data_IF_223172693329
#
_entry.id   IF_223172693329
#
_cell.length_a   1.000
_cell.length_b   1.000
_cell.length_c   1.000
_cell.angle_alpha   90.00
_cell.angle_beta   90.00
_cell.angle_gamma   90.00
#
_symmetry.space_group_name_H-M   'P 1'
#
loop_
_entity.id
_entity.type
_entity.pdbx_description
1 polymer ?
#
# COMPACT_ATOMS: atom_id res chain seq x y z
N UNK A 1 -3.63 -6.23 -13.68
CA UNK A 1 -4.08 -5.75 -14.54
C UNK A 1 -3.50 -6.13 -15.84
N UNK A 2 -3.65 -7.28 -16.69
CA UNK A 2 -3.41 -8.05 -17.68
C UNK A 2 -3.73 -7.03 -19.41
N UNK A 3 -4.76 -5.92 -18.90
CA UNK A 3 -5.22 -5.32 -19.53
C UNK A 3 -5.37 -3.85 -19.57
N UNK A 4 -4.39 -3.00 -20.39
CA UNK A 4 -4.13 -1.58 -20.16
C UNK A 4 -5.44 -0.85 -19.86
N UNK A 5 -5.47 0.86 -19.32
CA UNK A 5 -6.23 1.66 -19.11
C UNK A 5 -7.30 2.35 -20.72
N UNK A 6 -6.44 2.20 -21.84
CA UNK A 6 -6.76 2.56 -22.74
C UNK A 6 -8.90 2.53 -22.83
N UNK A 7 -9.45 3.30 -23.69
CA UNK A 7 -10.99 3.19 -23.78
C UNK A 7 -10.77 2.63 -24.99
N UNK A 8 -10.38 1.35 -25.38
CA UNK A 8 -10.24 0.59 -26.70
C UNK A 8 -11.30 -0.64 -26.24
N UNK A 9 -12.31 -0.92 -27.88
CA UNK A 9 -12.72 -2.16 -27.76
C UNK A 9 -12.45 -3.12 -27.79
N UNK A 10 -10.83 -3.27 -28.46
CA UNK A 10 -10.25 -4.37 -28.46
C UNK A 10 -9.75 -4.70 -26.93
N UNK A 11 -9.76 -3.61 -25.98
CA UNK A 11 -9.34 -3.77 -25.00
C UNK A 11 -10.63 -4.67 -23.99
N UNK A 12 -11.80 -4.06 -24.47
CA UNK A 12 -13.29 -4.86 -23.84
C UNK A 12 -13.23 -6.32 -24.16
N UNK A 13 -13.21 -6.35 -25.60
CA UNK A 13 -13.12 -8.09 -26.11
C UNK A 13 -12.42 -8.90 -25.53
N UNK A 14 -10.89 -8.40 -24.88
CA UNK A 14 -10.15 -8.80 -23.99
C UNK A 14 -10.45 -9.14 -22.95
N UNK A 15 -11.04 -8.37 -22.53
CA UNK A 15 -11.83 -8.27 -21.06
C UNK A 15 -12.78 -9.32 -20.43
N UNK A 16 -13.43 -9.52 -21.74
CA UNK A 16 -14.74 -10.18 -21.84
C UNK A 16 -14.03 -11.58 -22.08
N UNK A 17 -12.77 -11.99 -22.77
CA UNK A 17 -12.68 -13.70 -22.72
C UNK A 17 -11.73 -13.77 -21.27
N UNK A 18 -11.05 -12.99 -21.27
CA UNK A 18 -10.00 -13.20 -19.85
C UNK A 18 -11.26 -13.47 -18.65
N UNK A 19 -12.22 -12.69 -18.69
CA UNK A 19 -13.36 -13.17 -17.59
C UNK A 19 -14.19 -14.47 -17.80
N UNK A 20 -14.35 -14.99 -19.33
CA UNK A 20 -14.44 -16.39 -19.30
C UNK A 20 -13.81 -17.43 -19.18
N UNK A 21 -12.25 -17.03 -19.27
CA UNK A 21 -11.40 -17.76 -19.00
C UNK A 21 -11.37 -18.26 -17.66
N UNK A 22 -11.49 -17.23 -16.53
CA UNK A 22 -11.76 -17.09 -15.22
C UNK A 22 -12.66 -17.88 -14.76
N UNK A 23 -14.02 -17.67 -15.23
CA UNK A 23 -15.03 -18.65 -14.91
C UNK A 23 -14.72 -20.02 -15.36
N UNK A 24 -13.72 -20.56 -15.86
CA UNK A 24 -13.52 -21.85 -16.32
C UNK A 24 -12.48 -22.31 -15.20
N UNK A 25 -11.58 -21.24 -15.14
CA UNK A 25 -10.88 -22.27 -14.11
C UNK A 25 -10.80 -22.14 -12.65
N UNK A 26 -11.80 -21.52 -12.12
CA UNK A 26 -12.46 -20.78 -10.64
C UNK A 26 -13.85 -20.97 -10.17
N UNK A 27 -14.56 -21.15 -9.23
CA UNK A 27 -15.81 -21.32 -9.11
C UNK A 27 -16.05 -19.58 -8.25
N UNK A 28 -17.12 -19.08 -8.04
CA UNK A 28 -18.02 -17.99 -7.88
C UNK A 28 -17.28 -17.12 -6.72
N UNK A 29 -17.08 -18.43 -5.54
CA UNK A 29 -16.38 -18.02 -4.29
C UNK A 29 -15.37 -17.63 -4.75
N UNK A 30 -14.65 -18.28 -5.37
CA UNK A 30 -12.83 -18.04 -5.32
C UNK A 30 -12.96 -16.92 -6.32
N UNK A 31 -13.50 -16.50 -7.36
CA UNK A 31 -13.42 -15.09 -7.88
C UNK A 31 -13.41 -14.04 -6.79
N UNK A 32 -14.94 -14.30 -6.31
CA UNK A 32 -15.29 -13.36 -5.09
C UNK A 32 -14.14 -13.21 -4.31
N UNK A 33 -13.56 -14.32 -3.37
CA UNK A 33 -12.81 -13.78 -2.35
C UNK A 33 -11.35 -12.99 -3.17
N UNK A 34 -10.77 -13.82 -4.16
CA UNK A 34 -9.51 -13.33 -4.89
C UNK A 34 -9.72 -11.38 -5.04
N UNK A 35 -10.84 -11.62 -5.32
CA UNK A 35 -11.91 -9.80 -5.81
C UNK A 35 -11.53 -9.15 -4.73
N UNK A 36 -11.99 -9.50 -3.74
CA UNK A 36 -11.98 -8.83 -2.15
C UNK A 36 -10.59 -8.91 -1.45
N UNK A 37 -9.82 -9.68 -1.67
CA UNK A 37 -8.45 -9.35 -1.23
C UNK A 37 -7.44 -9.11 -1.54
N UNK A 38 -7.69 -8.82 -3.20
CA UNK A 38 -6.74 -7.74 -3.99
C UNK A 38 -7.25 -5.94 -4.36
N UNK A 39 -8.84 -6.50 -4.46
CA UNK A 39 -8.96 -4.59 -4.53
C UNK A 39 -8.77 -3.80 -3.64
N UNK A 40 -8.10 -2.49 -4.28
CA UNK A 40 -8.34 -1.46 -3.60
C UNK A 40 -9.56 -0.76 -2.71
N UNK A 41 -9.17 -0.49 -1.39
CA UNK A 41 -9.99 0.46 -1.11
C UNK A 41 -9.71 1.63 -0.83
N UNK A 42 -9.24 2.66 -0.94
CA UNK A 42 -8.28 3.94 -0.49
C UNK A 42 -7.88 4.18 0.24
N UNK A 43 -7.68 4.56 1.32
CA UNK A 43 -7.23 5.25 2.51
C UNK A 43 -7.38 4.92 3.77
N UNK A 44 -6.68 4.30 4.72
CA UNK A 44 -6.80 3.91 6.17
C UNK A 44 -6.77 5.05 7.19
N UNK A 45 -6.80 5.50 8.18
CA UNK A 45 -6.57 6.39 9.11
C UNK A 45 -5.30 6.88 8.98
N UNK A 46 -4.38 6.17 9.07
CA UNK A 46 -2.96 6.39 8.74
C UNK A 46 -2.57 7.26 7.30
N UNK A 47 -3.68 7.37 6.34
CA UNK A 47 -3.31 7.78 4.66
C UNK A 47 -2.64 6.39 3.83
N UNK A 48 -2.21 5.34 4.76
CA UNK A 48 -1.74 4.67 3.79
C UNK A 48 -3.10 3.77 2.64
N UNK A 49 -2.62 3.53 1.43
CA UNK A 49 -3.79 2.74 0.53
C UNK A 49 -3.64 1.41 1.37
N UNK A 50 -5.04 0.83 0.97
CA UNK A 50 -5.62 -0.01 1.80
C UNK A 50 -6.15 -1.17 0.46
N UNK A 51 -5.41 -2.65 0.45
CA UNK A 51 -6.27 -3.32 -0.41
C UNK A 51 -6.52 -4.43 0.27
N UNK A 52 -7.59 -4.94 -0.02
CA UNK A 52 -8.19 -6.24 0.51
C UNK A 52 -9.49 -5.91 1.66
N UNK A 53 -10.42 -6.38 1.73
CA UNK A 53 -11.71 -6.18 2.27
C UNK A 53 -11.01 -6.38 4.06
N UNK A 54 -10.51 -7.08 4.83
CA UNK A 54 -9.95 -7.27 5.55
C UNK A 54 -9.60 -5.85 6.07
N UNK A 55 -8.27 -5.56 5.57
CA UNK A 55 -7.35 -4.19 5.89
C UNK A 55 -8.13 -3.09 5.66
N UNK A 56 -9.45 -2.87 4.76
CA UNK A 56 -10.33 -1.91 4.95
C UNK A 56 -11.32 -1.65 5.85
N UNK A 57 -11.81 -2.79 6.51
CA UNK A 57 -12.75 -2.99 7.50
C UNK A 57 -11.83 -2.60 8.73
N UNK A 58 -10.40 -3.09 8.89
CA UNK A 58 -10.00 -2.51 10.11
C UNK A 58 -9.01 -0.93 9.96
N UNK A 59 -8.86 -0.81 8.90
CA UNK A 59 -8.57 0.31 8.38
C UNK A 59 -9.46 1.22 8.56
N UNK A 60 -10.50 1.49 8.21
CA UNK A 60 -11.82 2.30 8.41
C UNK A 60 -12.73 2.17 9.56
N UNK A 61 -12.95 1.34 9.96
CA UNK A 61 -13.66 1.17 11.23
C UNK A 61 -13.32 0.57 12.55
N UNK A 62 -12.01 -0.48 12.52
CA UNK A 62 -11.00 -0.45 13.56
C UNK A 62 -12.16 -2.42 13.70
N UNK A 63 -12.76 -3.06 13.15
CA UNK A 63 -13.58 -4.19 13.31
C UNK A 63 -12.96 -5.20 11.68
N UNK A 64 -12.93 -6.37 12.49
CA UNK A 64 -12.77 -7.34 11.25
C UNK A 64 -14.12 -7.36 9.73
N UNK A 65 -13.39 -8.21 9.00
CA UNK A 65 -14.53 -7.83 7.58
C UNK A 65 -15.73 -8.72 8.14
N UNK A 66 -15.49 -9.57 8.49
CA UNK A 66 -16.69 -10.68 9.34
C UNK A 66 -17.58 -10.00 9.95
N UNK A 67 -16.91 -9.12 10.78
CA UNK A 67 -18.34 -8.27 11.88
C UNK A 67 -18.74 -6.46 11.82
N UNK A 68 -18.77 -6.44 10.27
CA UNK A 68 -19.19 -5.64 9.36
C UNK A 68 -20.34 -5.34 9.39
N UNK A 69 -21.00 -4.15 10.15
CA UNK A 69 -22.47 -3.92 9.95
C UNK A 69 -22.92 -3.74 8.47
N UNK A 70 -24.42 -4.04 8.10
CA UNK A 70 -24.74 -3.85 6.81
C UNK A 70 -24.61 -2.23 6.37
N UNK A 71 -24.89 -1.42 7.09
CA UNK A 71 -24.09 0.11 6.24
C UNK A 71 -22.70 0.16 6.42
N UNK A 72 -22.11 -0.49 7.06
CA UNK A 72 -20.21 -0.33 6.98
C UNK A 72 -19.47 -1.35 5.83
N UNK A 73 -20.39 -2.37 5.38
CA UNK A 73 -20.48 -3.33 4.61
C UNK A 73 -20.60 -2.96 2.85
N UNK A 74 -21.65 -2.08 3.12
CA UNK A 74 -22.02 -1.09 2.03
C UNK A 74 -21.51 -0.21 1.62
N UNK A 75 -20.59 0.43 2.60
CA UNK A 75 -19.81 1.46 2.18
C UNK A 75 -18.19 0.79 2.01
N UNK A 76 -17.90 0.07 2.22
CA UNK A 76 -16.61 -0.88 1.79
C UNK A 76 -16.65 -1.16 0.70
N UNK A 77 -18.19 -1.92 0.02
CA UNK A 77 -18.26 -2.28 -1.30
C UNK A 77 -18.31 -1.19 -2.24
N UNK A 78 -18.95 -0.01 -1.74
CA UNK A 78 -18.68 1.18 -2.86
C UNK A 78 -17.33 1.57 -3.13
N UNK A 79 -16.70 1.47 -2.15
CA UNK A 79 -14.72 2.12 -2.57
C UNK A 79 -14.58 2.00 -3.94
N UNK A 80 -14.18 0.53 -4.49
CA UNK A 80 -13.90 0.08 -5.57
C UNK A 80 -14.11 1.09 -6.78
N UNK A 81 -14.89 1.43 -6.97
CA UNK A 81 -15.52 2.29 -7.93
C UNK A 81 -14.78 3.60 -8.40
N UNK A 82 -14.28 4.08 -6.95
CA UNK A 82 -13.32 5.84 -6.99
C UNK A 82 -12.97 5.27 -5.72
N UNK A 83 -11.82 4.36 -5.41
CA UNK A 83 -11.12 4.65 -4.20
C UNK A 83 -10.90 5.29 -2.91
N UNK A 84 -9.75 6.27 -4.20
CA UNK A 84 -9.15 7.80 -3.86
C UNK A 84 -10.21 8.67 -2.89
N UNK A 85 -11.35 8.80 -3.96
CA UNK A 85 -12.74 10.10 -3.68
C UNK A 85 -13.00 9.05 -2.86
N UNK A 86 -13.90 8.38 -3.03
CA UNK A 86 -14.83 7.62 -1.76
C UNK A 86 -14.27 7.15 -0.16
N UNK A 87 -13.07 6.87 -0.35
CA UNK A 87 -12.21 6.59 1.47
C UNK A 87 -12.51 7.69 1.87
N UNK A 88 -12.68 7.50 3.39
CA UNK A 88 -13.04 8.82 4.54
C UNK A 88 -11.79 9.35 4.37
N UNK A 89 -10.50 8.77 4.65
CA UNK A 89 -9.12 9.82 5.27
C UNK A 89 -8.64 9.92 3.76
N UNK A 90 -7.69 11.41 4.21
CA UNK A 90 -7.14 11.87 3.29
C UNK A 90 -5.60 11.65 3.11
N UNK A 91 -4.99 11.67 2.42
CA UNK A 91 -3.32 11.34 2.31
C UNK A 91 -2.65 11.37 3.53
N UNK A 92 -3.05 12.08 4.42
CA UNK A 92 -2.03 12.68 6.01
C UNK A 92 -2.85 11.42 6.66
N UNK A 93 -3.91 11.14 6.41
CA UNK A 93 -4.97 9.73 7.32
C UNK A 93 -5.56 10.63 7.81
N UNK A 94 -6.11 12.00 8.21
CA UNK A 94 -7.06 12.71 8.66
C UNK A 94 -8.12 12.48 7.91
N UNK A 95 -9.40 12.61 8.37
CA UNK A 95 -11.08 12.86 8.20
C UNK A 95 -11.19 13.71 6.83
N UNK A 96 -11.88 13.54 6.03
CA UNK A 96 -11.83 14.20 5.05
C UNK A 96 -13.01 15.40 5.14
N UNK A 97 -12.62 16.42 4.74
CA UNK A 97 -13.51 17.66 5.07
C UNK A 97 -15.65 16.99 4.38
N UNK A 98 -16.51 17.10 5.82
CA UNK A 98 -18.18 16.95 5.43
C UNK A 98 -18.26 16.76 3.77
N UNK A 99 -17.76 17.89 2.84
CA UNK A 99 -18.35 17.85 1.53
C UNK A 99 -17.11 16.45 0.68
N UNK A 100 -16.50 16.03 1.23
CA UNK A 100 -15.56 15.31 0.70
C UNK A 100 -15.70 13.60 1.02
N UNK A 101 -16.33 13.84 2.48
CA UNK A 101 -17.03 12.42 3.03
C UNK A 101 -18.74 11.93 1.83
N UNK A 102 -19.08 12.79 2.05
CA UNK A 102 -20.50 12.57 1.11
C UNK A 102 -20.48 12.24 0.14
N UNK A 103 -19.23 12.34 -0.73
CA UNK A 103 -19.20 11.30 -1.88
C UNK A 103 -19.17 9.88 -1.43
N UNK A 104 -18.51 9.59 -0.68
CA UNK A 104 -18.36 8.02 -0.02
C UNK A 104 -19.75 7.69 0.40
N UNK A 105 -20.29 8.63 0.98
CA UNK A 105 -21.21 7.93 1.71
C UNK A 105 -22.87 8.17 1.28
N UNK A 106 -23.08 9.06 -0.23
CA UNK A 106 -23.76 8.75 -1.41
C UNK A 106 -23.46 7.51 -1.73
N UNK A 107 -22.77 7.36 -2.14
CA UNK A 107 -22.37 5.62 -3.11
C UNK A 107 -22.47 5.03 -2.06
N UNK A 108 -22.40 4.62 -0.51
CA UNK A 108 -22.82 3.59 0.22
C UNK A 108 -24.49 3.56 0.28
N UNK A 109 -25.04 4.63 0.18
CA UNK A 109 -26.39 5.00 0.45
C UNK A 109 -26.52 4.34 -1.41
N UNK A 110 -26.50 4.37 -2.30
CA UNK A 110 -26.55 3.37 -3.60
C UNK A 110 -26.40 2.14 -3.44
N UNK A 111 -25.56 1.34 -2.70
CA UNK A 111 -25.43 0.08 -2.34
C UNK A 111 -26.39 -0.44 -1.71
N UNK A 112 -26.72 0.47 -0.84
CA UNK A 112 -28.13 0.27 0.01
C UNK A 112 -28.83 -0.20 -0.90
N UNK A 113 -29.39 1.21 -1.55
CA UNK A 113 -30.52 0.78 -2.36
C UNK A 113 -30.12 0.10 -3.88
N UNK A 114 -29.19 -0.88 -3.78
CA UNK A 114 -29.41 -1.52 -5.46
C UNK A 114 -29.82 -3.11 -3.80
N UNK A 115 -29.36 -3.31 -3.24
CA UNK A 115 -29.56 -3.89 -1.95
C UNK A 115 -30.84 -4.45 -1.83
N UNK A 116 -31.73 -3.38 -1.63
CA UNK A 116 -33.07 -3.28 -1.28
C UNK A 116 -33.73 -3.67 -3.11
N UNK A 117 -33.03 -3.20 -4.01
CA UNK A 117 -33.95 -3.68 -5.48
C UNK A 117 -33.94 -4.94 -5.48
N UNK A 118 -32.45 -5.16 -5.22
CA UNK A 118 -32.19 -6.65 -5.57
C UNK A 118 -33.04 -7.81 -4.35
N UNK A 119 -33.45 -7.64 -3.37
CA UNK A 119 -34.42 -8.15 -2.53
C UNK A 119 -33.79 -9.01 -1.62
N UNK A 120 -32.31 -8.14 -1.32
CA UNK A 120 -30.81 -8.94 -0.31
C UNK A 120 -31.78 -7.82 0.89
N UNK A 121 -32.90 -6.69 1.21
CA UNK A 121 -33.00 -5.88 2.38
C UNK A 121 -34.43 -6.08 2.48
N UNK A 122 -34.93 -6.08 3.24
CA UNK A 122 -36.09 -5.55 2.85
C UNK A 122 -36.43 -4.08 2.97
N UNK A 123 -37.85 -3.11 2.31
CA UNK A 123 -38.00 -1.96 2.90
C UNK A 123 -37.53 -1.37 4.25
N UNK A 124 -37.61 -1.98 4.96
CA UNK A 124 -37.94 -1.57 6.55
C UNK A 124 -36.22 -1.33 7.05
N UNK A 125 -35.88 -2.38 6.61
CA UNK A 125 -34.22 -2.23 6.66
C UNK A 125 -33.41 -1.55 6.30
N UNK A 126 -33.49 -1.20 4.68
CA UNK A 126 -33.18 -0.16 4.15
C UNK A 126 -33.51 1.10 4.05
N UNK A 127 -35.15 1.55 4.79
CA UNK A 127 -34.87 2.90 5.16
C UNK A 127 -34.30 3.34 6.42
N UNK A 128 -34.17 2.41 7.45
CA UNK A 128 -33.25 2.08 8.48
C UNK A 128 -31.89 2.44 8.42
N UNK A 129 -31.11 1.92 7.29
CA UNK A 129 -30.19 1.72 7.18
C UNK A 129 -29.53 2.80 6.30
N UNK A 130 -30.14 3.20 5.11
CA UNK A 130 -30.36 4.42 4.66
C UNK A 130 -29.86 6.16 5.51
N UNK A 131 -30.72 6.17 6.84
CA UNK A 131 -30.44 7.15 7.54
C UNK A 131 -29.49 6.84 8.72
N UNK A 132 -28.93 5.67 8.35
CA UNK A 132 -27.45 5.25 10.07
C UNK A 132 -26.61 6.50 9.34
N UNK A 133 -26.09 7.27 10.62
CA UNK A 133 -24.92 8.38 10.34
C UNK A 133 -23.78 7.50 10.84
N UNK A 134 -23.00 7.04 9.45
CA UNK A 134 -21.92 6.16 9.43
C UNK A 134 -20.69 6.61 9.95
N UNK A 135 -20.91 8.54 9.63
CA UNK A 135 -19.49 9.07 9.94
C UNK A 135 -19.18 8.39 11.47
N UNK A 136 -19.99 8.35 12.24
CA UNK A 136 -19.74 7.90 14.28
C UNK A 136 -18.50 6.31 13.80
N UNK A 137 -18.85 5.85 12.74
CA UNK A 137 -18.24 4.42 13.31
C UNK A 137 -16.94 4.75 12.53
N UNK A 138 -16.36 5.73 11.77
CA UNK A 138 -14.74 5.93 11.27
C UNK A 138 -13.99 5.99 12.25
N UNK A 139 -12.65 5.32 12.73
CA UNK A 139 -12.14 5.28 13.72
C UNK A 139 -11.26 6.76 13.45
N UNK A 140 -10.98 7.17 14.87
CA UNK A 140 -9.65 8.39 14.75
C UNK A 140 -8.95 8.26 13.98
N UNK A 141 -7.92 9.13 13.41
CA UNK A 141 -6.78 9.40 12.84
C UNK A 141 -5.70 9.06 13.85
N UNK A 142 -4.93 7.69 13.47
CA UNK A 142 -3.77 7.54 14.01
C UNK A 142 -2.54 8.14 14.21
N UNK A 143 -2.90 9.64 13.29
CA UNK A 143 -2.08 9.92 12.53
C UNK A 143 -1.18 9.76 11.17
N UNK A 144 -0.38 9.90 10.89
CA UNK A 144 0.83 9.07 10.06
C UNK A 144 1.83 9.51 11.47
N UNK A 145 1.80 7.93 11.90
CA UNK A 145 3.53 7.54 11.89
C UNK A 145 4.35 7.78 10.86
N UNK A 146 4.94 9.04 11.04
CA UNK A 146 5.93 9.03 10.55
C UNK A 146 6.85 8.23 10.34
N UNK A 147 6.97 7.02 10.08
CA UNK A 147 8.31 6.66 10.30
C UNK A 147 8.73 7.34 8.91
N UNK A 148 9.90 7.64 9.17
CA UNK A 148 10.46 8.47 8.54
C UNK A 148 11.28 8.06 7.31
N UNK A 149 10.48 7.85 6.09
CA UNK A 149 11.26 7.54 4.78
C UNK A 149 12.21 7.59 4.69
N UNK A 150 13.68 7.57 5.26
CA UNK A 150 15.00 7.97 5.49
C UNK A 150 15.59 7.05 4.24
N UNK A 151 17.33 7.65 4.35
CA UNK A 151 17.83 7.00 3.83
C UNK A 151 18.17 5.30 4.23
N UNK A 152 17.90 4.50 5.34
CA UNK A 152 18.03 3.33 5.99
C UNK A 152 16.74 2.55 4.97
N UNK A 153 15.62 3.13 5.37
CA UNK A 153 14.52 2.83 4.71
C UNK A 153 14.15 2.63 3.37
N UNK A 154 15.27 3.47 2.05
CA UNK A 154 15.28 3.36 0.94
C UNK A 154 16.19 2.61 0.63
N UNK A 155 17.50 2.05 1.30
CA UNK A 155 18.45 0.97 0.76
C UNK A 155 17.87 -0.37 1.79
N UNK A 156 16.79 -0.39 2.53
CA UNK A 156 16.69 -1.79 2.96
C UNK A 156 15.59 -1.67 2.17
N UNK A 157 14.57 -1.18 1.63
CA UNK A 157 13.58 -1.48 0.34
C UNK A 157 14.17 -1.56 -1.16
N UNK A 158 15.45 -1.39 -1.45
CA UNK A 158 15.99 -1.15 -2.65
C UNK A 158 16.95 -2.88 -2.48
N UNK A 159 17.30 -3.14 -1.26
CA UNK A 159 17.91 -4.61 -0.81
C UNK A 159 17.14 -5.92 -0.84
N UNK A 160 15.60 -5.28 -0.54
CA UNK A 160 14.65 -6.00 -0.41
C UNK A 160 14.50 -6.59 -1.63
N UNK A 161 14.19 -5.59 -2.84
CA UNK A 161 13.84 -5.43 -4.03
C UNK A 161 14.39 -6.31 -5.19
N UNK A 162 15.94 -6.53 -4.70
CA UNK A 162 17.05 -7.24 -5.10
C UNK A 162 16.70 -8.35 -4.75
N UNK A 163 16.63 -8.81 -3.40
CA UNK A 163 16.27 -10.05 -2.86
C UNK A 163 15.11 -11.00 -3.71
N UNK A 164 14.16 -10.34 -3.52
CA UNK A 164 13.08 -10.88 -4.07
C UNK A 164 12.96 -10.84 -5.78
N UNK A 165 13.42 -10.39 -6.34
CA UNK A 165 14.03 -10.18 -7.83
C UNK A 165 14.74 -11.42 -8.14
N UNK A 166 15.73 -11.47 -7.37
CA UNK A 166 16.71 -12.86 -7.45
C UNK A 166 15.84 -14.46 -6.89
N UNK A 167 15.00 -14.22 -5.93
CA UNK A 167 14.15 -15.15 -6.03
C UNK A 167 13.25 -15.72 -6.79
N UNK A 168 12.49 -15.06 -7.60
CA UNK A 168 11.58 -14.67 -8.46
C UNK A 168 12.26 -15.37 -9.56
N UNK A 169 13.58 -15.26 -9.80
CA UNK A 169 14.37 -15.36 -10.95
C UNK A 169 14.66 -16.99 -10.81
N UNK A 170 15.09 -17.15 -9.94
CA UNK A 170 15.54 -18.69 -9.30
C UNK A 170 14.16 -19.52 -9.13
N UNK A 171 13.09 -19.45 -8.67
CA UNK A 171 11.45 -20.09 -8.56
C UNK A 171 11.28 -19.98 -10.02
N UNK A 172 11.20 -19.49 -10.54
CA UNK A 172 10.35 -19.88 -12.03
C UNK A 172 11.74 -20.26 -12.80
N UNK A 173 12.84 -20.68 -12.81
CA UNK A 173 13.44 -21.08 -13.47
C UNK A 173 14.55 -20.38 -14.52
N UNK A 174 14.27 -18.87 -14.54
CA UNK A 174 14.82 -17.97 -15.47
C UNK A 174 15.91 -17.88 -16.04
N UNK A 175 16.41 -18.10 -17.44
CA UNK A 175 17.85 -18.18 -17.74
C UNK A 175 18.75 -17.38 -18.04
N UNK A 176 20.11 -17.31 -18.31
CA UNK A 176 21.14 -16.22 -18.17
C UNK A 176 20.60 -15.58 -19.71
N UNK A 177 19.79 -16.06 -20.45
CA UNK A 177 19.68 -16.24 -22.01
C UNK A 177 18.43 -15.11 -21.58
N UNK A 178 17.30 -15.39 -21.06
CA UNK A 178 15.91 -14.84 -21.12
C UNK A 178 16.40 -13.69 -20.28
N UNK A 179 17.41 -13.31 -19.27
CA UNK A 179 17.42 -11.85 -18.75
C UNK A 179 18.34 -10.93 -19.44
N UNK A 180 18.99 -11.42 -20.96
CA UNK A 180 19.19 -10.84 -22.18
C UNK A 180 18.29 -9.68 -22.81
N UNK A 181 17.16 -9.90 -22.44
CA UNK A 181 15.52 -9.51 -22.69
C UNK A 181 15.26 -8.51 -21.65
N UNK A 182 15.42 -7.22 -22.19
CA UNK A 182 15.24 -5.88 -21.29
C UNK A 182 13.36 -6.13 -20.58
N UNK A 183 13.15 -6.33 -21.44
CA UNK A 183 11.31 -7.04 -20.79
C UNK A 183 11.26 -7.93 -20.34
N UNK A 184 11.95 -8.68 -20.43
CA UNK A 184 11.90 -10.03 -18.93
C UNK A 184 12.59 -9.35 -18.22
N UNK A 185 13.75 -8.68 -17.96
CA UNK A 185 14.26 -7.80 -16.70
C UNK A 185 13.04 -7.57 -16.03
N UNK A 186 12.67 -5.97 -17.06
CA UNK A 186 11.54 -5.06 -16.26
C UNK A 186 10.06 -5.63 -15.69
N UNK A 187 9.92 -6.93 -16.23
CA UNK A 187 8.63 -8.02 -16.09
C UNK A 187 9.06 -8.29 -14.66
N UNK A 188 10.14 -9.12 -14.28
CA UNK A 188 10.41 -10.12 -12.76
C UNK A 188 10.79 -8.48 -11.70
N UNK A 189 11.34 -7.18 -12.25
CA UNK A 189 11.79 -6.09 -11.30
C UNK A 189 10.11 -5.72 -10.95
N UNK A 190 9.36 -5.30 -12.08
CA UNK A 190 7.49 -5.25 -11.64
C UNK A 190 7.44 -6.22 -10.56
N UNK A 191 7.31 -7.37 -10.93
CA UNK A 191 6.45 -8.56 -10.01
C UNK A 191 7.20 -8.56 -8.87
N UNK A 192 8.94 -8.62 -8.55
CA UNK A 192 9.55 -8.21 -7.31
C UNK A 192 8.66 -7.36 -6.50
N UNK A 193 8.72 -6.10 -6.88
CA UNK A 193 7.59 -4.58 -6.44
C UNK A 193 6.74 -5.23 -6.12
N UNK A 194 5.41 -5.41 -6.73
CA UNK A 194 4.27 -5.59 -6.65
C UNK A 194 4.44 -6.79 -5.64
N UNK A 195 5.44 -8.06 -5.40
CA UNK A 195 5.48 -9.08 -4.65
C UNK A 195 5.31 -8.26 -2.76
N UNK A 196 6.26 -7.92 -3.01
CA UNK A 196 6.73 -7.16 -1.65
C UNK A 196 6.01 -5.89 -1.21
N UNK A 197 5.11 -5.27 -2.09
CA UNK A 197 3.92 -4.42 -1.46
C UNK A 197 2.98 -5.34 -1.09
N UNK A 198 2.37 -6.45 -1.61
CA UNK A 198 0.95 -7.24 -1.66
C UNK A 198 1.10 -8.75 -1.03
N UNK A 199 2.62 -9.20 -0.58
CA UNK A 199 2.54 -10.43 -0.21
C UNK A 199 2.85 -10.65 1.25
N UNK A 200 2.66 -9.33 2.27
CA UNK A 200 2.70 -9.20 3.07
C UNK A 200 4.25 -9.94 4.19
N UNK A 201 5.18 -9.31 3.38
CA UNK A 201 6.91 -9.73 3.72
C UNK A 201 7.07 -9.03 4.97
N UNK A 202 8.03 -9.15 5.71
CA UNK A 202 8.33 -8.83 6.52
C UNK A 202 9.99 -8.62 6.16
N UNK A 203 10.22 -7.04 6.29
CA UNK A 203 11.93 -6.76 5.93
C UNK A 203 12.35 -7.29 7.11
N UNK A 204 13.48 -8.02 7.77
CA UNK A 204 14.21 -7.77 8.77
C UNK A 204 15.68 -7.55 8.50
N UNK A 205 16.21 -6.64 9.16
CA UNK A 205 18.04 -5.74 8.72
C UNK A 205 18.45 -6.26 9.71
N UNK A 206 20.21 -6.25 9.57
CA UNK A 206 21.16 -6.40 10.20
C UNK A 206 21.59 -5.19 11.36
N UNK A 207 20.53 -4.48 10.70
CA UNK A 207 20.46 -2.65 11.55
C UNK A 207 20.70 -2.73 13.26
N UNK A 208 21.72 -2.45 13.96
CA UNK A 208 21.78 -2.56 15.46
C UNK A 208 20.67 -0.79 15.64
N UNK A 209 19.83 -1.21 15.92
CA UNK A 209 19.34 0.40 16.32
C UNK A 209 19.56 1.05 17.53
N UNK A 210 20.41 0.60 18.98
CA UNK A 210 21.39 1.58 19.84
C UNK A 210 22.63 1.84 19.06
N UNK A 211 23.13 1.47 18.35
CA UNK A 211 24.24 1.50 17.32
C UNK A 211 24.02 2.91 16.27
N UNK A 212 23.08 2.15 15.63
CA UNK A 212 22.03 3.45 14.55
C UNK A 212 21.91 5.00 14.84
N UNK A 213 21.06 4.77 16.09
CA UNK A 213 20.82 5.96 16.55
C UNK A 213 22.01 6.70 17.35
N UNK A 214 23.15 5.89 17.69
CA UNK A 214 24.35 6.73 18.18
C UNK A 214 25.04 7.95 17.32
N UNK A 215 25.02 6.88 15.79
CA UNK A 215 25.12 7.65 14.20
C UNK A 215 24.74 8.78 14.45
N UNK A 216 23.68 8.38 14.43
CA UNK A 216 22.33 9.81 14.24
C UNK A 216 22.56 11.10 14.67
N UNK A 217 22.70 10.81 16.00
CA UNK A 217 23.02 11.55 17.15
C UNK A 217 24.19 12.21 16.63
N UNK A 218 25.48 11.52 16.81
CA UNK A 218 26.62 12.27 16.06
C UNK A 218 26.70 12.81 15.15
N UNK A 219 26.03 12.80 14.08
CA UNK A 219 26.16 13.37 12.71
C UNK A 219 25.25 14.68 13.02
N UNK A 220 24.57 14.59 13.87
CA UNK A 220 23.05 15.86 14.22
C UNK A 220 24.18 17.09 15.12
N UNK A 221 24.85 16.23 15.86
CA UNK A 221 25.55 16.75 17.17
C UNK A 221 26.90 17.82 16.35
N UNK A 222 28.03 17.16 15.60
CA UNK A 222 29.05 17.13 15.39
C UNK A 222 28.76 17.67 13.80
N UNK A 223 28.07 17.50 12.98
CA UNK A 223 27.86 17.39 11.18
C UNK A 223 27.92 18.91 10.75
N UNK A 224 27.49 20.10 11.79
CA UNK A 224 28.27 21.40 11.54
C UNK A 224 29.60 22.34 11.52
N UNK A 225 30.33 21.37 12.36
CA UNK A 225 31.55 21.57 12.12
C UNK A 225 32.39 21.05 10.96
N UNK A 226 31.95 20.17 9.77
CA UNK A 226 31.94 20.30 8.75
C UNK A 226 31.99 21.89 8.09
N UNK A 227 31.04 22.14 8.11
CA UNK A 227 30.63 23.54 7.66
C UNK A 227 31.76 24.42 7.19
N UNK A 228 32.18 24.72 5.79
CA UNK A 228 33.60 26.11 5.86
C UNK A 228 32.72 27.23 5.63
N UNK A 229 31.48 27.60 5.58
CA UNK A 229 30.90 28.73 5.03
C UNK A 229 30.11 28.87 4.10
N UNK A 230 30.71 27.97 2.91
CA UNK A 230 30.21 27.94 1.58
C UNK A 230 29.17 27.04 1.27
N UNK A 231 28.73 26.13 1.91
CA UNK A 231 27.81 25.16 1.56
C UNK A 231 27.65 24.16 3.27
N UNK A 232 26.36 23.48 2.79
CA UNK A 232 26.38 22.31 3.69
C UNK A 232 27.12 20.71 3.34
N UNK A 233 28.45 20.71 4.47
CA UNK A 233 28.76 19.24 3.88
C UNK A 233 28.03 17.86 4.36
N UNK A 234 27.73 17.15 3.50
CA UNK A 234 27.08 15.96 3.55
C UNK A 234 28.04 14.70 4.32
N UNK A 235 27.59 14.09 4.85
CA UNK A 235 27.82 13.04 6.16
C UNK A 235 27.19 11.65 4.98
N UNK A 236 28.13 10.99 5.22
CA UNK A 236 28.06 9.21 4.39
C UNK A 236 28.92 8.11 5.47
N UNK A 237 28.41 7.03 5.91
CA UNK A 237 28.67 6.63 7.06
C UNK A 237 28.34 4.98 6.99
N UNK A 238 28.98 3.78 6.87
CA UNK A 238 28.30 2.42 7.22
C UNK A 238 29.34 1.97 8.21
N UNK A 239 28.53 1.25 9.23
CA UNK A 239 29.43 0.54 10.56
C UNK A 239 28.69 -0.92 10.11
N UNK A 240 30.06 -1.54 9.73
CA UNK A 240 30.11 -3.01 9.44
C UNK A 240 31.12 -3.96 10.77
N UNK A 241 29.98 -5.18 10.67
CA UNK A 241 30.57 -6.01 11.91
C UNK A 241 32.14 -7.38 11.02
N UNK A 242 33.18 -6.87 10.75
CA UNK A 242 34.01 -7.52 10.25
C UNK A 242 34.26 -9.17 10.03
N UNK A 243 33.02 -9.43 10.91
CA UNK A 243 33.35 -11.16 11.31
C UNK A 243 32.39 -11.79 10.47
N UNK A 244 30.81 -10.95 10.31
CA UNK A 244 29.99 -11.30 9.63
C UNK A 244 29.68 -10.77 8.32
N UNK A 245 30.01 -9.15 8.25
CA UNK A 245 29.51 -8.38 7.27
C UNK A 245 28.62 -7.47 7.36
N UNK A 246 27.84 -8.05 8.21
CA UNK A 246 26.82 -7.62 8.79
C UNK A 246 26.95 -6.04 9.01
N UNK A 247 25.93 -4.90 8.37
CA UNK A 247 25.75 -3.29 8.35
C UNK A 247 25.31 -3.07 9.49
N UNK A 248 25.68 -2.67 11.06
CA UNK A 248 25.02 -2.42 12.16
C UNK A 248 24.28 -0.70 11.99
N UNK A 249 24.89 -0.41 11.32
CA UNK A 249 24.39 1.42 11.18
C UNK A 249 25.03 1.87 9.96
N UNK A 250 23.73 2.57 9.38
CA UNK A 250 23.61 3.35 8.37
C UNK A 250 23.54 4.61 8.27
N UNK A 251 24.39 5.46 7.64
CA UNK A 251 23.66 7.19 7.60
C UNK A 251 24.09 7.56 5.80
N UNK A 252 22.92 7.88 5.59
CA UNK A 252 23.20 8.28 4.10
C UNK A 252 23.39 9.82 3.84
N UNK A 253 22.80 10.79 5.00
CA UNK A 253 23.09 12.32 4.80
C UNK A 253 22.89 12.68 6.31
N UNK A 254 23.20 13.92 6.17
CA UNK A 254 22.24 14.67 6.99
C UNK A 254 21.06 15.24 7.77
N UNK A 255 20.49 15.05 6.32
CA UNK A 255 19.05 15.52 6.47
C UNK A 255 18.27 15.19 4.86
N UNK A 256 17.52 13.42 5.36
CA UNK A 256 16.44 13.46 4.15
C UNK A 256 16.01 14.07 3.55
N UNK A 257 15.34 14.82 4.09
CA UNK A 257 14.10 16.11 3.94
C UNK A 257 14.75 17.24 2.77
N UNK A 258 16.11 17.25 2.94
CA UNK A 258 16.78 18.09 2.44
C UNK A 258 17.41 18.04 1.50
N UNK A 259 17.71 16.54 1.41
CA UNK A 259 18.64 15.62 0.40
C UNK A 259 18.33 14.67 0.47
N UNK A 260 17.75 13.91 -0.57
CA UNK A 260 17.86 12.85 -0.47
C UNK A 260 18.82 11.78 -1.56
N UNK A 261 19.81 12.15 -1.90
CA UNK A 261 20.67 11.56 -2.59
C UNK A 261 21.65 10.90 -1.24
N UNK A 262 21.94 9.46 -1.78
CA UNK A 262 22.41 8.75 -0.54
C UNK A 262 24.19 9.01 -0.63
N UNK A 263 24.38 9.18 0.03
CA UNK A 263 26.27 9.37 0.00
C UNK A 263 26.95 8.37 1.13
N UNK A 264 25.97 7.35 1.53
CA UNK A 264 27.11 6.25 1.63
C UNK A 264 27.36 4.89 1.14
#
# INVERSE_FOLDING_TARGET
QVVGDAPTFTRKATEIVDALALERGMDKNEILTTYLNVSPFGRNNRGQNIAGVEAAAQGIFGVSAKDLSVPQAAFIAGLPQSPIVYSPYAADGSLKSKENLELGLARAKDVLFNMYRTGVLSKKDYETYAQYDLTKDFIASDGIEKTPHDYLYFQAMKEAKEAMYDYLIKRDNVTKQDLKNNETVKSYQKLAESELREGGYTIQTTINKPVHNAMQAAVANFGNILDDGTGLVEVGNVLMDNRTGAILGFIGGRNFDGNQNNHA
#
